data_IF_585381079816
#
_entry.id   IF_585381079816
#
_cell.length_a   1.000
_cell.length_b   1.000
_cell.length_c   1.000
_cell.angle_alpha   90.00
_cell.angle_beta   90.00
_cell.angle_gamma   90.00
#
_symmetry.space_group_name_H-M   'P 1'
#
loop_
_entity.id
_entity.type
_entity.pdbx_description
1 polymer ?
#
# COMPACT_ATOMS: atom_id res chain seq x y z
N UNK A 1 -51.86 -30.77 2.65
CA UNK A 1 -51.84 -29.83 2.04
C UNK A 1 -51.85 -28.22 2.44
N UNK A 2 -50.43 -27.45 2.82
CA UNK A 2 -49.10 -27.88 2.18
C UNK A 2 -49.45 -27.00 0.32
N UNK A 3 -49.61 -26.09 0.50
CA UNK A 3 -50.11 -25.44 -0.91
C UNK A 3 -49.57 -23.89 -0.47
N UNK A 4 -49.49 -23.35 0.39
CA UNK A 4 -49.26 -21.53 0.85
C UNK A 4 -47.65 -21.08 1.57
N UNK A 5 -47.30 -22.35 2.03
CA UNK A 5 -45.77 -21.96 2.30
C UNK A 5 -44.76 -21.50 1.60
N UNK A 6 -45.21 -22.10 0.35
CA UNK A 6 -44.04 -21.96 -1.11
C UNK A 6 -43.57 -21.00 -2.01
N UNK A 7 -44.26 -20.08 -1.82
CA UNK A 7 -44.99 -18.67 -2.67
C UNK A 7 -44.24 -17.20 -2.24
N UNK A 8 -43.94 -17.37 -0.53
CA UNK A 8 -42.94 -16.89 0.27
C UNK A 8 -41.56 -17.04 -0.17
N UNK A 9 -41.19 -17.75 -0.65
CA UNK A 9 -39.56 -18.53 -0.72
C UNK A 9 -39.13 -17.99 -2.07
N UNK A 10 -39.71 -17.41 -2.69
CA UNK A 10 -39.73 -17.14 -4.27
C UNK A 10 -39.12 -15.81 -4.35
N UNK A 11 -38.86 -14.87 -2.84
CA UNK A 11 -39.09 -13.80 -3.43
C UNK A 11 -37.42 -13.42 -2.59
N UNK A 12 -36.84 -14.10 -2.51
CA UNK A 12 -35.25 -14.13 -1.78
C UNK A 12 -34.57 -14.22 -3.04
N UNK A 13 -35.12 -14.48 -4.56
CA UNK A 13 -33.76 -14.47 -5.66
C UNK A 13 -34.75 -13.37 -6.36
N UNK A 14 -34.22 -11.70 -6.17
CA UNK A 14 -32.89 -11.86 -6.38
C UNK A 14 -32.48 -10.18 -5.83
N UNK A 15 -32.01 -10.13 -4.70
CA UNK A 15 -31.13 -9.54 -4.57
C UNK A 15 -29.52 -10.10 -4.89
N UNK A 16 -29.17 -10.29 -6.18
CA UNK A 16 -28.15 -10.30 -5.83
C UNK A 16 -26.93 -8.96 -5.76
N UNK A 17 -26.86 -9.31 -4.41
CA UNK A 17 -25.49 -8.23 -4.21
C UNK A 17 -24.66 -8.47 -5.78
N UNK A 18 -24.79 -7.22 -6.53
CA UNK A 18 -23.72 -6.29 -7.15
C UNK A 18 -22.75 -5.98 -6.03
N UNK A 19 -22.54 -7.20 -5.07
CA UNK A 19 -20.73 -6.64 -4.85
C UNK A 19 -20.11 -6.23 -5.70
N UNK A 20 -20.12 -5.19 -6.43
CA UNK A 20 -19.11 -3.75 -7.23
C UNK A 20 -17.83 -4.46 -6.72
N UNK A 21 -17.41 -5.50 -7.13
CA UNK A 21 -15.91 -5.93 -6.70
C UNK A 21 -15.39 -4.61 -6.91
N UNK A 22 -15.38 -3.83 -5.75
CA UNK A 22 -14.56 -3.21 -5.50
C UNK A 22 -12.96 -3.45 -5.12
N UNK A 23 -11.87 -3.26 -6.13
CA UNK A 23 -11.16 -4.03 -6.47
C UNK A 23 -10.09 -3.91 -4.99
N UNK A 24 -10.06 -4.46 -4.41
CA UNK A 24 -9.95 -4.19 -3.11
C UNK A 24 -8.33 -4.14 -2.93
N UNK A 25 -8.44 -2.78 -2.21
CA UNK A 25 -6.43 -2.93 -1.72
C UNK A 25 -6.30 -3.96 -1.02
N UNK A 26 -5.19 -4.52 -1.90
CA UNK A 26 -4.77 -5.80 -0.74
C UNK A 26 -4.60 -5.46 0.94
N UNK A 27 -4.87 -6.82 1.38
CA UNK A 27 -4.66 -6.23 2.78
C UNK A 27 -3.57 -6.63 3.04
N UNK A 28 -2.31 -6.86 2.54
CA UNK A 28 -0.60 -6.98 2.80
C UNK A 28 -0.14 -5.42 2.95
N UNK A 29 -0.99 -4.41 1.91
CA UNK A 29 -0.58 -3.16 1.79
C UNK A 29 -0.98 -2.33 2.96
N UNK A 30 -2.03 -2.57 3.95
CA UNK A 30 -2.69 -1.81 4.99
C UNK A 30 -1.53 -2.48 6.15
N UNK A 31 -2.01 -3.65 5.84
CA UNK A 31 -1.21 -4.35 7.00
C UNK A 31 0.23 -5.20 6.51
N UNK A 32 1.63 -4.63 6.30
CA UNK A 32 2.79 -5.23 5.42
C UNK A 32 3.22 -6.12 6.46
N UNK A 33 3.46 -7.27 6.42
CA UNK A 33 4.15 -8.71 7.15
C UNK A 33 5.03 -8.55 8.01
N UNK A 34 4.95 -8.87 9.10
CA UNK A 34 6.17 -8.56 10.05
C UNK A 34 7.28 -9.91 9.84
N UNK A 35 8.20 -9.35 9.76
CA UNK A 35 9.38 -10.79 10.34
C UNK A 35 10.67 -10.26 10.92
N UNK A 36 11.38 -11.53 12.00
CA UNK A 36 12.06 -11.51 12.48
C UNK A 36 13.30 -10.97 11.67
N UNK A 37 13.91 -11.19 9.98
CA UNK A 37 14.80 -10.89 9.60
C UNK A 37 14.67 -9.62 8.20
N UNK A 38 13.25 -9.81 8.62
CA UNK A 38 12.77 -8.73 7.10
C UNK A 38 12.33 -7.31 7.97
N UNK A 39 12.52 -6.33 7.20
CA UNK A 39 11.79 -5.20 7.65
C UNK A 39 10.71 -5.29 5.93
N UNK A 40 9.53 -5.10 5.92
CA UNK A 40 9.27 -4.54 4.91
C UNK A 40 8.09 -2.91 5.42
N UNK A 41 7.70 -2.28 3.80
CA UNK A 41 6.86 -1.62 3.44
C UNK A 41 6.42 -1.38 2.70
N UNK A 42 5.10 -0.87 2.49
CA UNK A 42 4.32 -1.02 1.46
C UNK A 42 4.21 0.54 0.59
N UNK A 43 3.74 1.09 -0.70
CA UNK A 43 3.94 2.46 -1.19
C UNK A 43 2.37 1.82 -2.14
N UNK A 44 1.84 3.02 -2.22
CA UNK A 44 0.74 3.57 -3.34
C UNK A 44 0.79 4.21 -3.97
N UNK A 45 0.73 4.25 -5.64
CA UNK A 45 0.80 5.75 -6.17
C UNK A 45 -0.02 5.34 -7.66
N UNK A 46 -0.95 6.57 -8.14
CA UNK A 46 -1.19 6.97 -9.12
C UNK A 46 -0.93 7.14 -10.46
N UNK A 47 -0.85 6.71 -11.77
CA UNK A 47 -0.13 7.43 -12.68
C UNK A 47 -0.49 7.17 -13.94
N UNK A 48 -0.33 7.66 -15.22
CA UNK A 48 -1.35 8.10 -16.49
C UNK A 48 -0.80 6.79 -17.04
N UNK A 49 0.41 6.06 -16.75
CA UNK A 49 0.63 4.47 -17.41
C UNK A 49 1.14 3.76 -16.09
N UNK A 50 1.06 2.56 -15.99
CA UNK A 50 1.45 1.45 -15.58
C UNK A 50 2.66 2.05 -14.71
N UNK A 51 3.95 1.80 -15.65
CA UNK A 51 5.01 2.16 -15.54
C UNK A 51 5.28 3.63 -14.21
N UNK A 52 5.00 4.51 -14.67
CA UNK A 52 4.99 5.82 -13.59
C UNK A 52 4.21 5.42 -12.54
N UNK A 53 3.05 4.90 -12.64
CA UNK A 53 2.42 4.54 -11.19
C UNK A 53 3.48 3.70 -10.59
N UNK A 54 3.96 2.36 -11.32
CA UNK A 54 5.26 1.54 -10.32
C UNK A 54 5.83 2.47 -10.08
N UNK A 55 6.51 3.32 -10.91
CA UNK A 55 8.13 4.03 -10.29
C UNK A 55 8.09 5.34 -9.31
N UNK A 56 6.65 5.30 -8.92
CA UNK A 56 6.15 6.18 -7.68
C UNK A 56 5.60 5.42 -6.61
N UNK A 57 5.14 4.45 -7.16
CA UNK A 57 4.94 3.65 -5.68
C UNK A 57 5.66 2.82 -4.83
N UNK A 58 7.13 2.27 -5.93
CA UNK A 58 7.93 1.77 -5.32
C UNK A 58 8.61 3.20 -4.87
N UNK A 59 8.95 4.43 -5.46
CA UNK A 59 9.27 5.37 -4.46
C UNK A 59 8.95 5.66 -3.32
N UNK A 60 7.72 5.68 -2.99
CA UNK A 60 6.22 6.20 -2.10
C UNK A 60 7.03 4.86 -0.96
N UNK A 61 7.12 3.36 -1.12
CA UNK A 61 7.64 2.08 -0.28
C UNK A 61 8.84 2.34 0.27
N UNK A 62 9.70 2.93 -0.76
CA UNK A 62 10.88 3.58 -0.24
C UNK A 62 11.25 4.20 0.95
N UNK A 63 10.42 5.47 0.67
CA UNK A 63 10.09 6.59 2.01
C UNK A 63 9.44 5.95 3.01
N UNK A 64 8.42 5.02 2.93
CA UNK A 64 7.91 4.34 4.34
C UNK A 64 8.82 3.43 4.58
N UNK A 65 9.69 2.92 3.87
CA UNK A 65 11.15 1.82 4.02
C UNK A 65 12.44 2.68 5.37
N UNK A 66 12.24 4.04 4.35
CA UNK A 66 13.44 4.92 5.11
C UNK A 66 12.82 5.32 6.84
N UNK A 67 11.72 5.79 6.61
CA UNK A 67 11.22 6.46 7.73
C UNK A 67 11.12 5.52 8.66
N UNK A 68 10.89 4.34 8.84
CA UNK A 68 10.68 2.80 9.57
C UNK A 68 12.29 2.89 10.17
N UNK A 69 13.27 2.60 9.70
CA UNK A 69 14.62 2.46 9.69
C UNK A 69 15.84 4.00 9.89
N UNK A 70 15.79 5.19 9.24
CA UNK A 70 16.46 6.17 9.76
C UNK A 70 16.24 7.09 10.19
N UNK A 71 16.78 8.02 10.32
CA UNK A 71 16.73 9.36 10.98
C UNK A 71 15.49 10.13 10.57
N UNK A 72 14.59 10.66 11.50
CA UNK A 72 13.76 11.64 10.77
C UNK A 72 13.93 12.73 11.35
N UNK A 73 14.48 14.15 10.37
CA UNK A 73 14.36 15.57 10.89
C UNK A 73 13.89 16.57 10.81
N UNK A 74 13.06 17.12 11.30
CA UNK A 74 12.24 18.08 11.20
C UNK A 74 13.26 19.64 11.00
N UNK A 75 12.77 19.99 9.92
CA UNK A 75 13.34 21.64 9.69
C UNK A 75 12.61 22.46 9.50
N UNK A 76 12.27 23.31 11.04
CA UNK A 76 11.38 24.48 10.69
C UNK A 76 12.28 25.19 10.86
N UNK A 77 11.78 26.41 9.26
CA UNK A 77 11.99 27.59 9.02
C UNK A 77 11.55 28.94 10.02
N UNK A 78 12.21 29.16 10.70
CA UNK A 78 11.56 30.36 11.50
C UNK A 78 10.50 31.20 11.67
N UNK A 79 9.39 31.56 11.56
CA UNK A 79 8.90 32.14 11.01
C UNK A 79 7.53 31.98 10.12
N UNK A 80 7.92 30.47 9.49
CA UNK A 80 6.72 29.96 8.88
C UNK A 80 6.44 28.46 9.35
N UNK A 81 5.16 28.29 9.06
CA UNK A 81 4.19 27.00 9.58
C UNK A 81 4.97 25.84 8.70
N UNK A 82 5.74 25.96 7.93
CA UNK A 82 6.19 24.88 7.29
C UNK A 82 7.14 23.80 7.28
N UNK A 83 7.01 23.16 8.38
CA UNK A 83 7.85 22.37 8.18
C UNK A 83 7.94 21.12 7.34
N UNK A 84 9.52 21.33 7.36
CA UNK A 84 9.91 20.45 6.16
C UNK A 84 10.43 18.86 6.93
N UNK A 85 9.87 17.77 6.65
CA UNK A 85 10.42 16.35 7.14
C UNK A 85 11.73 15.83 5.83
N UNK A 86 12.74 16.25 6.86
CA UNK A 86 13.88 15.01 6.18
C UNK A 86 14.29 13.99 6.86
N UNK A 87 14.16 12.78 5.68
CA UNK A 87 14.33 11.54 6.11
C UNK A 87 15.63 10.66 5.33
N UNK A 88 16.91 10.72 6.54
CA UNK A 88 18.10 10.48 5.89
C UNK A 88 18.41 8.67 6.28
N UNK A 89 18.33 7.85 5.04
CA UNK A 89 18.19 6.39 5.58
C UNK A 89 19.30 5.74 4.76
N UNK A 90 20.09 5.05 4.61
CA UNK A 90 21.13 4.01 4.18
C UNK A 90 20.54 2.77 3.35
N UNK A 91 19.07 2.86 2.57
CA UNK A 91 18.02 1.33 1.87
C UNK A 91 19.54 0.32 1.26
N UNK A 92 19.70 -0.41 1.67
CA UNK A 92 20.79 -1.66 0.81
C UNK A 92 19.87 -3.29 0.83
N UNK A 93 19.97 -3.26 -0.37
CA UNK A 93 19.48 -5.06 -0.64
C UNK A 93 17.63 -4.45 -0.97
N UNK A 94 17.40 -3.61 -1.26
CA UNK A 94 15.71 -3.36 -1.21
C UNK A 94 15.44 -4.11 -2.41
N UNK A 95 14.17 -5.10 -2.03
CA UNK A 95 13.80 -5.98 -3.33
C UNK A 95 12.09 -5.69 -3.50
N UNK A 96 11.70 -5.82 -4.54
CA UNK A 96 10.26 -5.73 -4.55
C UNK A 96 9.58 -7.26 -4.69
N UNK A 97 9.08 -7.70 -3.55
CA UNK A 97 8.28 -8.41 -3.23
C UNK A 97 6.75 -8.82 -3.81
N UNK A 98 6.13 -7.97 -3.50
CA UNK A 98 4.88 -8.04 -4.57
C UNK A 98 4.21 -6.86 -5.07
N UNK A 99 3.39 -7.09 -5.83
CA UNK A 99 3.16 -5.92 -6.65
C UNK A 99 1.52 -6.24 -6.99
N UNK A 100 0.85 -5.32 -6.95
CA UNK A 100 -0.74 -5.04 -7.46
C UNK A 100 -0.83 -3.58 -8.48
N UNK A 101 -2.02 -4.01 -9.74
CA UNK A 101 -1.94 -2.90 -10.50
C UNK A 101 -3.55 -3.05 -10.26
N UNK A 102 -4.04 -2.11 -10.39
CA UNK A 102 -6.02 -1.35 -10.47
C UNK A 102 -5.59 -0.48 -11.34
N UNK A 103 -6.21 -1.02 -12.67
CA UNK A 103 -6.36 0.20 -14.10
C UNK A 103 -7.94 0.66 -13.42
N UNK A 104 -7.97 1.86 -13.96
CA UNK A 104 -9.54 2.21 -13.27
C UNK A 104 -9.83 3.56 -14.86
N UNK A 105 -9.94 3.41 -15.85
CA UNK A 105 -10.00 4.54 -17.35
C UNK A 105 -8.67 4.54 -17.59
N UNK A 106 -8.40 6.00 -17.52
CA UNK A 106 -6.84 6.66 -18.05
C UNK A 106 -6.09 6.42 -17.01
N UNK A 107 -6.36 5.97 -15.93
CA UNK A 107 -5.50 5.75 -14.77
C UNK A 107 -4.83 4.34 -14.35
N UNK A 108 -3.89 4.44 -13.56
CA UNK A 108 -3.15 3.32 -13.13
C UNK A 108 -2.72 3.17 -11.91
N UNK A 109 -3.62 2.42 -10.68
CA UNK A 109 -3.08 2.59 -9.20
C UNK A 109 -2.36 1.52 -9.41
N UNK A 110 -1.48 1.65 -8.79
CA UNK A 110 -0.21 0.55 -8.45
C UNK A 110 0.30 0.50 -6.92
N UNK A 111 0.49 -0.51 -6.55
CA UNK A 111 0.61 -0.92 -5.04
C UNK A 111 1.55 -1.87 -5.27
N UNK A 112 3.09 -1.30 -4.26
CA UNK A 112 3.88 -2.01 -3.89
C UNK A 112 4.51 -2.56 -3.28
N UNK A 113 4.98 -3.26 -2.20
CA UNK A 113 5.39 -4.17 -1.00
C UNK A 113 6.93 -4.21 -1.29
N UNK A 114 7.54 -3.57 -1.16
CA UNK A 114 9.24 -4.07 -0.90
C UNK A 114 9.97 -4.80 0.40
N UNK A 115 10.91 -5.52 0.72
CA UNK A 115 11.41 -5.75 1.98
C UNK A 115 13.10 -5.05 1.98
N UNK A 116 13.83 -5.65 2.95
CA UNK A 116 15.02 -5.53 3.20
C UNK A 116 15.47 -6.23 4.62
N UNK A 117 16.49 -6.59 4.36
CA UNK A 117 16.89 -7.52 5.64
C UNK A 117 17.28 -6.04 6.83
N UNK A 118 17.10 -6.85 7.94
CA UNK A 118 17.06 -6.15 9.37
C UNK A 118 18.69 -6.05 9.28
N UNK A 119 19.71 -6.74 8.81
CA UNK A 119 21.07 -6.84 9.32
C UNK A 119 21.98 -5.64 8.46
N UNK A 120 21.16 -4.83 7.44
CA UNK A 120 21.52 -3.87 6.52
C UNK A 120 21.04 -2.85 6.95
N UNK A 121 20.33 -2.33 8.12
CA UNK A 121 19.92 -1.10 8.94
C UNK A 121 21.38 -0.66 9.68
N UNK A 122 22.20 0.07 9.50
CA UNK A 122 23.36 0.70 9.43
C UNK A 122 22.35 2.12 10.69
N UNK A 123 22.50 1.62 11.91
CA UNK A 123 22.14 2.83 12.69
C UNK A 123 23.89 3.40 13.14
N UNK A 124 23.88 5.40 12.33
CA UNK A 124 24.60 5.90 12.28
C UNK A 124 24.02 6.44 14.33
N UNK A 125 25.27 5.76 14.99
CA UNK A 125 26.17 6.02 16.38
C UNK A 125 26.86 7.34 16.35
#
# INVERSE_FOLDING_TARGET
MNRLITLVLLMFATAAMAQVDVKSIPDLYNNPPTSARKIYAAGTAIGPTVDVAEKKATMDAKIQLARQVGQVKYLSKDGESITTEVVKAKLRDVRVERKKVISAGNSHTVFVLVSMKKKNVKRET
#
